data_IF_027127861548
#
_entry.id   IF_027127861548
#
_cell.length_a   1.000
_cell.length_b   1.000
_cell.length_c   1.000
_cell.angle_alpha   90.00
_cell.angle_beta   90.00
_cell.angle_gamma   90.00
#
_symmetry.space_group_name_H-M   'P 1'
#
loop_
_entity.id
_entity.type
_entity.pdbx_description
1 polymer ?
#
# COMPACT_ATOMS: atom_id res chain seq x y z
N UNK A 1 11.18 -14.36 3.82
CA UNK A 1 11.91 -13.42 3.30
C UNK A 1 12.58 -12.52 4.26
N UNK A 2 13.95 -12.10 3.86
CA UNK A 2 14.72 -11.46 4.92
C UNK A 2 14.49 -10.56 5.71
N UNK A 3 15.27 -10.72 7.04
CA UNK A 3 14.58 -9.40 8.33
C UNK A 3 15.10 -8.20 7.61
N UNK A 4 16.28 -8.22 6.88
CA UNK A 4 17.23 -6.76 5.94
C UNK A 4 16.24 -6.46 5.26
N UNK A 5 15.13 -7.29 4.21
CA UNK A 5 14.58 -6.67 3.24
C UNK A 5 13.58 -6.10 3.84
N UNK A 6 12.20 -6.79 5.44
CA UNK A 6 11.61 -5.82 5.92
C UNK A 6 11.84 -4.52 6.60
N UNK A 7 13.48 -4.31 7.40
CA UNK A 7 13.85 -3.04 7.69
C UNK A 7 14.04 -2.26 6.51
N UNK A 8 14.42 -2.36 5.28
CA UNK A 8 14.56 -1.52 4.32
C UNK A 8 13.17 -0.81 3.82
N UNK A 9 12.20 -1.66 4.14
CA UNK A 9 11.01 -1.34 3.82
C UNK A 9 10.26 -0.68 4.38
N UNK A 10 10.77 -0.88 5.84
CA UNK A 10 10.01 0.40 7.13
C UNK A 10 10.80 1.28 6.76
N UNK A 11 11.80 1.76 6.03
CA UNK A 11 12.86 3.10 6.15
C UNK A 11 12.52 3.92 4.92
N UNK A 12 12.03 2.77 3.71
CA UNK A 12 11.22 3.15 2.78
C UNK A 12 9.61 3.87 3.21
N UNK A 13 9.02 2.49 3.84
CA UNK A 13 7.87 3.43 4.04
C UNK A 13 7.41 5.03 5.09
N UNK A 14 8.39 5.18 5.80
CA UNK A 14 8.78 6.46 6.28
C UNK A 14 8.72 7.36 5.64
N UNK A 15 9.86 7.53 5.01
CA UNK A 15 10.41 8.54 3.88
C UNK A 15 9.46 9.03 2.99
N UNK A 16 8.44 7.61 2.36
CA UNK A 16 7.53 8.28 1.86
C UNK A 16 6.16 8.68 2.40
N UNK A 17 5.98 8.30 3.54
CA UNK A 17 5.28 8.80 4.67
C UNK A 17 4.97 10.73 4.41
N UNK A 18 6.33 10.99 4.95
CA UNK A 18 7.25 12.41 4.86
C UNK A 18 7.28 12.59 3.72
N UNK A 19 7.47 12.22 2.47
CA UNK A 19 7.25 13.08 1.49
C UNK A 19 6.25 13.36 0.41
N UNK A 20 4.72 12.45 1.32
CA UNK A 20 3.60 13.01 0.54
C UNK A 20 3.10 13.84 1.80
N UNK A 21 3.64 13.65 2.55
CA UNK A 21 2.93 14.91 4.00
C UNK A 21 1.58 14.21 4.00
N UNK A 22 1.73 13.21 4.64
CA UNK A 22 0.58 12.49 5.23
C UNK A 22 1.03 12.14 6.73
N UNK A 23 -0.30 12.29 7.76
CA UNK A 23 0.41 12.08 8.86
C UNK A 23 0.58 10.32 9.25
N UNK A 24 1.24 10.02 10.25
CA UNK A 24 1.56 8.76 10.66
C UNK A 24 2.61 7.95 10.67
N UNK A 25 2.65 7.04 11.18
CA UNK A 25 4.31 6.17 11.83
C UNK A 25 4.56 5.08 11.23
N UNK A 26 5.42 4.48 10.88
CA UNK A 26 5.70 2.86 10.78
C UNK A 26 6.08 2.25 12.00
N UNK A 27 5.67 0.94 12.51
CA UNK A 27 6.11 0.62 13.19
C UNK A 27 5.97 -1.29 12.62
N UNK A 28 7.31 -1.65 13.38
CA UNK A 28 7.34 -3.00 13.30
C UNK A 28 6.94 -3.27 14.22
N UNK A 29 6.04 -5.08 13.59
CA UNK A 29 5.57 -6.12 14.41
C UNK A 29 6.04 -7.28 15.28
N UNK A 30 6.18 -7.87 16.10
CA UNK A 30 7.31 -8.72 16.59
C UNK A 30 7.02 -9.87 15.76
N UNK A 31 5.98 -10.00 14.82
CA UNK A 31 5.38 -11.24 13.94
C UNK A 31 5.94 -10.90 12.65
N UNK A 32 6.48 -9.99 12.53
CA UNK A 32 7.10 -9.74 11.59
C UNK A 32 6.49 -8.41 9.92
N UNK A 33 5.55 -8.33 10.71
CA UNK A 33 4.50 -7.22 9.63
C UNK A 33 4.72 -6.17 10.21
N UNK A 34 4.25 -5.04 8.97
CA UNK A 34 5.17 -3.31 9.12
C UNK A 34 2.92 -2.93 9.43
N UNK A 35 3.04 -2.12 10.66
CA UNK A 35 2.21 -1.50 10.85
C UNK A 35 2.31 0.15 10.53
N UNK A 36 1.35 0.76 9.79
CA UNK A 36 1.50 2.23 9.61
C UNK A 36 0.38 2.79 10.87
N UNK A 37 0.59 3.56 12.32
CA UNK A 37 -0.26 3.69 12.99
C UNK A 37 -0.60 5.60 12.97
N UNK A 38 -1.11 5.75 13.45
CA UNK A 38 -1.73 7.03 13.35
C UNK A 38 -2.04 7.40 12.31
N UNK A 39 -2.10 7.06 11.02
CA UNK A 39 -3.14 7.00 9.66
C UNK A 39 -4.79 7.37 10.66
N UNK A 40 -5.88 7.93 9.73
CA UNK A 40 -6.87 7.56 9.52
C UNK A 40 -7.31 6.08 9.28
N UNK A 41 -6.69 5.31 8.81
CA UNK A 41 -6.86 4.18 8.30
C UNK A 41 -5.65 3.04 9.29
N UNK A 42 -6.87 1.64 9.27
CA UNK A 42 -5.99 0.55 9.84
C UNK A 42 -5.26 0.28 9.00
N UNK A 43 -3.78 0.09 8.91
CA UNK A 43 -3.20 -0.25 7.86
C UNK A 43 -2.11 -1.54 7.66
N UNK A 44 -2.06 -2.54 7.72
CA UNK A 44 -0.72 -3.73 8.24
C UNK A 44 -0.50 -4.32 7.14
N UNK A 45 0.42 -4.38 7.03
CA UNK A 45 1.25 -5.43 5.87
C UNK A 45 1.93 -6.48 6.43
N UNK A 46 1.57 -7.62 5.67
CA UNK A 46 2.28 -8.47 6.10
C UNK A 46 3.21 -9.21 4.82
N UNK A 47 4.23 -10.46 5.43
CA UNK A 47 4.86 -11.27 4.29
C UNK A 47 3.50 -12.17 3.27
N UNK A 48 3.68 -11.97 2.09
CA UNK A 48 2.53 -12.75 1.77
C UNK A 48 2.72 -14.30 2.04
N UNK A 49 1.59 -15.06 2.12
CA UNK A 49 1.73 -16.62 2.86
C UNK A 49 1.79 -17.21 1.18
N UNK A 50 2.97 -17.92 1.43
CA UNK A 50 3.82 -19.28 0.74
C UNK A 50 3.40 -18.99 -1.24
N UNK A 51 3.16 -17.91 -1.40
CA UNK A 51 2.26 -17.43 -3.13
C UNK A 51 3.86 -16.77 -3.80
N UNK A 52 4.15 -17.40 -4.75
CA UNK A 52 5.38 -17.60 -5.74
C UNK A 52 5.52 -15.80 -6.04
N UNK A 53 4.14 -15.36 -6.04
CA UNK A 53 3.88 -14.35 -7.14
C UNK A 53 4.16 -13.29 -6.34
N UNK A 54 3.03 -13.03 -5.26
CA UNK A 54 2.87 -11.87 -4.20
C UNK A 54 3.96 -12.03 -3.14
N UNK A 55 4.62 -10.68 -3.00
CA UNK A 55 5.25 -11.34 -1.98
C UNK A 55 5.10 -10.44 -0.38
N UNK A 56 3.78 -9.58 -0.36
CA UNK A 56 3.25 -9.05 0.54
C UNK A 56 1.91 -8.69 0.34
N UNK A 57 0.92 -8.74 1.81
CA UNK A 57 -0.20 -8.51 1.56
C UNK A 57 -0.86 -7.48 2.24
N UNK A 58 -1.13 -6.47 1.70
CA UNK A 58 -1.57 -4.79 2.55
C UNK A 58 -2.91 -5.06 2.89
N UNK A 59 -3.11 -4.97 4.28
CA UNK A 59 -4.32 -4.99 4.69
C UNK A 59 -5.21 -3.77 5.51
N UNK A 60 -5.95 -3.04 4.32
CA UNK A 60 -6.37 -1.58 5.18
C UNK A 60 -7.80 -1.54 5.29
N UNK A 61 -8.21 -0.69 6.44
CA UNK A 61 -9.65 -1.13 7.45
C UNK A 61 -9.79 -2.45 7.13
N UNK A 62 -9.27 -3.83 7.26
CA UNK A 62 -9.34 -5.15 7.01
C UNK A 62 -9.52 -6.07 5.86
N UNK A 63 -9.64 -5.09 4.63
CA UNK A 63 -9.46 -5.86 3.38
C UNK A 63 -8.01 -5.94 2.76
N UNK A 64 -8.17 -7.26 2.66
CA UNK A 64 -6.43 -7.40 2.62
C UNK A 64 -6.34 -7.44 0.34
N UNK A 65 -5.37 -6.68 0.28
CA UNK A 65 -5.00 -6.87 -1.03
C UNK A 65 -3.21 -7.31 -1.14
N UNK A 66 -3.34 -8.29 -2.19
CA UNK A 66 -1.56 -8.35 -2.55
C UNK A 66 -1.35 -7.67 -3.26
N UNK A 67 0.09 -7.78 -2.85
CA UNK A 67 1.04 -6.72 -3.39
C UNK A 67 2.46 -7.25 -4.11
N UNK A 68 2.96 -7.74 -5.46
CA UNK A 68 3.99 -8.22 -5.70
C UNK A 68 5.19 -7.78 -5.75
N UNK A 69 5.45 -6.51 -5.25
CA UNK A 69 6.80 -5.52 -4.71
C UNK A 69 6.41 -4.34 -3.74
N UNK A 70 7.81 -3.52 -3.20
CA UNK A 70 7.33 -2.84 -2.11
C UNK A 70 6.90 -1.75 -3.51
N UNK A 71 6.61 -1.36 -4.51
CA UNK A 71 6.20 -0.31 -5.14
C UNK A 71 4.74 -0.64 -4.84
N UNK A 72 4.27 -1.77 -4.94
CA UNK A 72 3.03 -2.39 -5.30
C UNK A 72 2.66 -1.86 -3.46
N UNK A 73 3.44 -2.09 -2.53
CA UNK A 73 2.97 -1.57 -0.82
C UNK A 73 2.55 -0.41 -1.36
N UNK A 74 4.13 0.16 -1.33
CA UNK A 74 3.71 1.89 -1.16
C UNK A 74 2.56 2.70 -2.37
N UNK A 75 2.01 2.17 -3.23
CA UNK A 75 1.05 2.54 -4.20
C UNK A 75 -0.36 2.45 -3.11
N UNK A 76 -0.41 1.48 -2.78
CA UNK A 76 -1.90 0.77 -2.04
C UNK A 76 -1.63 1.71 -1.04
N UNK A 77 -0.66 1.98 0.07
CA UNK A 77 -0.65 3.08 0.87
C UNK A 77 -0.98 4.28 0.66
N UNK A 78 -0.52 4.81 -0.26
CA UNK A 78 -0.55 6.06 -0.66
C UNK A 78 -1.95 6.28 -1.35
N UNK A 79 -2.87 5.13 -1.79
CA UNK A 79 -3.63 5.33 -2.67
C UNK A 79 -5.11 5.17 -1.13
N UNK A 80 -4.68 4.95 -0.12
CA UNK A 80 -5.14 4.78 0.93
C UNK A 80 -5.45 5.81 2.15
N UNK A 81 -4.11 6.47 1.62
CA UNK A 81 -3.80 7.48 3.36
C UNK A 81 -3.75 9.00 2.35
N UNK A 82 -3.57 9.41 0.80
CA UNK A 82 -3.72 10.33 0.33
C UNK A 82 -4.64 10.74 -0.67
N UNK A 83 -5.34 11.99 -0.01
CA UNK A 83 -7.00 11.90 -0.95
C UNK A 83 -6.88 12.48 -1.62
N UNK A 84 -5.49 13.60 -2.04
CA UNK A 84 -4.81 13.95 -3.50
C UNK A 84 -4.26 13.21 -4.46
N UNK A 85 -3.99 11.88 -3.58
CA UNK A 85 -3.78 10.63 -5.03
C UNK A 85 -4.78 10.15 -5.45
N UNK A 86 -4.89 10.52 -6.75
CA UNK A 86 -5.60 9.82 -7.92
C UNK A 86 -5.36 8.63 -8.65
N UNK A 87 -4.92 7.57 -8.00
CA UNK A 87 -4.28 6.44 -8.58
C UNK A 87 -5.25 5.49 -9.85
N UNK A 88 -6.45 6.55 -9.62
CA UNK A 88 -7.63 5.53 -10.93
C UNK A 88 -8.55 6.55 -11.32
N UNK A 89 -7.74 7.33 -11.55
CA UNK A 89 -8.47 8.63 -13.09
C UNK A 89 -9.09 7.85 -14.16
N UNK A 90 -9.56 6.88 -14.33
CA UNK A 90 -10.50 6.05 -15.27
C UNK A 90 -11.36 7.28 -15.84
N UNK A 91 -11.03 8.03 -17.48
CA UNK A 91 -11.78 8.74 -17.92
C UNK A 91 -12.50 7.97 -18.79
N UNK A 92 -13.79 7.49 -18.51
CA UNK A 92 -14.50 7.26 -19.37
C UNK A 92 -15.28 7.74 -20.32
N UNK A 93 -14.89 8.00 -21.37
CA UNK A 93 -15.54 8.85 -22.36
C UNK A 93 -16.46 7.79 -22.62
N UNK A 94 -17.87 8.49 -22.78
CA UNK A 94 -18.90 7.82 -23.73
C UNK A 94 -18.87 7.72 -25.17
N UNK A 95 -18.19 6.49 -25.99
CA UNK A 95 -18.28 6.40 -27.60
C UNK A 95 -20.00 6.60 -27.73
N UNK A 96 -20.21 7.22 -28.43
CA UNK A 96 -21.85 7.66 -28.53
C UNK A 96 -22.20 6.13 -29.76
N UNK A 97 -23.02 5.69 -29.70
CA UNK A 97 -23.38 4.30 -30.06
C UNK A 97 -24.08 5.08 -31.74
N UNK A 98 -23.39 5.72 -32.63
CA UNK A 98 -23.79 5.99 -33.54
C UNK A 98 -24.64 5.33 -34.64
N UNK A 99 -26.07 4.82 -34.38
CA UNK A 99 -27.16 4.49 -35.25
C UNK A 99 -26.67 4.72 -36.65
N UNK A 100 -26.55 3.33 -37.91
CA UNK A 100 -26.23 3.50 -38.95
C UNK A 100 -27.75 3.25 -39.69
#
# INVERSE_FOLDING_TARGET
MSEVAVDLACELLVQSLAAWRVGGGVARSRDGAIIICGACKDIRIDPAPSDPMFRWMVAIDGRKRAAISIVGVLRQVRDALDPGYAANRVRVTLTPLVPY
#
